data_IF_329408485318
#
_entry.id   IF_329408485318
#
_cell.length_a   1.000
_cell.length_b   1.000
_cell.length_c   1.000
_cell.angle_alpha   90.00
_cell.angle_beta   90.00
_cell.angle_gamma   90.00
#
_symmetry.space_group_name_H-M   'P 1'
#
loop_
_entity.id
_entity.type
_entity.pdbx_description
1 polymer ?
#
# COMPACT_ATOMS: atom_id res chain seq x y z
N UNK A 1 16.53 -2.74 -7.29
CA UNK A 1 16.20 -3.84 -8.74
C UNK A 1 15.61 -4.30 -9.37
N UNK A 2 14.37 -3.99 -9.74
CA UNK A 2 13.47 -5.12 -9.82
C UNK A 2 12.61 -4.98 -11.52
N UNK A 3 13.15 -4.55 -12.54
CA UNK A 3 13.31 -4.54 -13.85
C UNK A 3 14.22 -5.27 -14.34
N UNK A 4 13.01 -6.77 -14.14
CA UNK A 4 13.99 -8.15 -14.81
C UNK A 4 13.73 -9.46 -14.06
N UNK A 5 12.66 -9.49 -13.58
CA UNK A 5 11.92 -10.56 -13.61
C UNK A 5 10.98 -11.21 -13.89
N UNK A 6 11.61 -12.63 -14.71
CA UNK A 6 10.66 -13.52 -15.42
C UNK A 6 9.55 -13.88 -15.03
N UNK A 7 8.52 -14.56 -15.34
CA UNK A 7 7.11 -14.10 -14.72
C UNK A 7 7.19 -15.63 -13.42
N UNK A 8 8.54 -16.20 -13.69
CA UNK A 8 8.28 -17.18 -12.24
C UNK A 8 8.57 -16.73 -11.06
N UNK A 9 9.50 -15.13 -11.05
CA UNK A 9 10.34 -14.53 -10.38
C UNK A 9 9.47 -13.81 -9.32
N UNK A 10 8.43 -13.34 -9.94
CA UNK A 10 7.62 -12.16 -9.34
C UNK A 10 6.78 -12.61 -7.81
N UNK A 11 6.42 -13.55 -7.75
CA UNK A 11 6.43 -14.51 -6.41
C UNK A 11 6.82 -14.69 -5.48
N UNK A 12 8.29 -15.52 -5.50
CA UNK A 12 9.09 -15.85 -4.69
C UNK A 12 9.41 -14.96 -3.97
N UNK A 13 9.61 -13.68 -3.54
CA UNK A 13 9.66 -13.12 -2.51
C UNK A 13 8.57 -13.17 -1.69
N UNK A 14 7.13 -13.44 -1.88
CA UNK A 14 5.98 -13.31 -1.28
C UNK A 14 5.49 -14.75 -0.94
N UNK A 15 6.11 -15.96 -1.57
CA UNK A 15 6.01 -17.65 -1.29
C UNK A 15 6.08 -17.63 0.46
N UNK A 16 6.84 -17.20 0.56
CA UNK A 16 7.37 -16.94 2.41
C UNK A 16 6.01 -16.65 3.31
N UNK A 17 5.39 -15.87 2.60
CA UNK A 17 4.00 -15.46 3.31
C UNK A 17 2.83 -16.01 3.10
N UNK A 18 2.78 -16.66 2.18
CA UNK A 18 1.53 -17.71 1.81
C UNK A 18 1.36 -18.61 3.27
N UNK A 19 0.86 -19.00 3.77
CA UNK A 19 -0.32 -19.94 4.96
C UNK A 19 0.07 -21.70 4.27
N UNK A 20 -0.33 -21.62 3.09
CA UNK A 20 0.26 -23.01 2.39
C UNK A 20 0.85 -22.61 0.89
N UNK A 21 1.52 -23.66 0.46
CA UNK A 21 2.22 -23.86 -0.56
C UNK A 21 0.86 -23.41 -1.91
N UNK A 22 1.20 -22.72 -2.83
CA UNK A 22 0.25 -22.21 -3.59
C UNK A 22 0.13 -23.36 -4.64
N UNK A 23 -1.16 -24.05 -5.23
CA UNK A 23 -1.37 -25.03 -6.04
C UNK A 23 -1.46 -24.20 -7.51
N UNK A 24 -0.86 -24.74 -8.80
CA UNK A 24 -0.78 -24.41 -10.08
C UNK A 24 -1.85 -23.08 -10.30
N UNK A 25 -3.08 -23.40 -9.95
CA UNK A 25 -4.48 -22.75 -10.30
C UNK A 25 -4.47 -21.14 -9.60
N UNK A 26 -4.03 -21.38 -8.49
CA UNK A 26 -4.05 -20.16 -8.12
C UNK A 26 -2.54 -19.03 -7.75
N UNK A 27 -1.47 -20.09 -8.06
CA UNK A 27 -0.35 -19.35 -8.57
C UNK A 27 -0.54 -18.59 -9.89
N UNK A 28 -1.18 -18.76 -11.22
CA UNK A 28 -1.72 -18.50 -12.56
C UNK A 28 -2.09 -16.98 -11.74
N UNK A 29 -3.42 -17.72 -10.99
CA UNK A 29 -4.59 -16.25 -10.23
C UNK A 29 -3.36 -15.13 -10.02
N UNK A 30 -2.75 -15.68 -8.94
CA UNK A 30 -2.35 -14.49 -7.97
C UNK A 30 -0.97 -14.16 -9.07
N UNK A 31 -0.21 -14.26 -10.24
CA UNK A 31 0.44 -13.84 -10.92
C UNK A 31 -0.20 -12.62 -12.37
N UNK A 32 -1.35 -13.21 -12.61
CA UNK A 32 -2.23 -12.27 -13.16
C UNK A 32 -2.78 -11.04 -12.54
N UNK A 33 -2.61 -11.23 -11.31
CA UNK A 33 -3.87 -10.64 -10.83
C UNK A 33 -2.52 -9.27 -10.31
N UNK A 34 -1.17 -9.66 -9.93
CA UNK A 34 -0.18 -8.90 -9.00
C UNK A 34 0.13 -8.56 -10.62
N UNK A 35 0.21 -8.96 -11.70
CA UNK A 35 -0.06 -8.27 -13.27
C UNK A 35 -0.48 -7.04 -13.54
N UNK A 36 -1.52 -7.01 -13.17
CA UNK A 36 -2.82 -5.97 -13.15
C UNK A 36 -2.79 -4.88 -11.87
N UNK A 37 -2.11 -5.36 -11.29
CA UNK A 37 -1.77 -4.60 -9.87
C UNK A 37 -0.35 -3.57 -10.07
N UNK A 38 0.10 -4.30 -10.37
CA UNK A 38 0.97 -3.35 -10.52
C UNK A 38 0.95 -2.64 -12.03
N UNK A 39 0.53 -2.79 -12.88
CA UNK A 39 0.03 -2.09 -14.46
C UNK A 39 -0.66 -0.84 -13.18
N UNK A 40 -2.01 -1.08 -11.97
CA UNK A 40 -2.44 0.41 -11.53
C UNK A 40 -1.56 0.79 -10.19
N UNK A 41 -0.33 0.15 -10.71
CA UNK A 41 0.74 0.87 -9.42
C UNK A 41 1.20 2.06 -10.68
N UNK A 42 1.41 2.00 -12.20
CA UNK A 42 2.10 2.46 -12.84
C UNK A 42 1.14 4.11 -13.42
N UNK A 43 -0.06 3.91 -12.82
CA UNK A 43 -0.86 5.10 -13.08
C UNK A 43 -1.04 6.32 -12.10
N UNK A 44 -1.80 7.51 -12.38
CA UNK A 44 -1.71 8.47 -11.56
C UNK A 44 -2.85 7.87 -10.53
N UNK A 45 -2.15 8.77 -8.94
CA UNK A 45 -2.94 8.56 -7.73
C UNK A 45 -2.82 9.87 -7.34
N UNK A 46 -4.12 9.57 -6.01
CA UNK A 46 -4.12 10.68 -5.08
C UNK A 46 -3.06 10.74 -4.60
N UNK A 47 -2.79 12.42 -4.82
CA UNK A 47 -2.10 12.83 -4.12
C UNK A 47 -0.49 13.24 -4.84
N UNK A 48 -0.37 12.75 -6.33
CA UNK A 48 0.40 12.49 -6.95
C UNK A 48 0.35 14.58 -7.73
N UNK A 49 1.81 14.91 -7.88
CA UNK A 49 1.61 16.37 -8.60
C UNK A 49 1.90 16.00 -10.31
N UNK A 50 0.78 16.84 -10.70
CA UNK A 50 0.52 16.73 -12.04
C UNK A 50 0.63 17.89 -13.01
N UNK A 51 1.29 18.14 -14.72
CA UNK A 51 1.02 19.09 -14.99
C UNK A 51 0.33 18.73 -16.01
N UNK A 52 -0.46 19.71 -16.65
CA UNK A 52 -2.54 19.74 -16.99
C UNK A 52 -1.54 19.53 -18.67
N UNK A 53 -1.99 18.96 -19.26
CA UNK A 53 -1.30 19.27 -20.87
C UNK A 53 -2.48 18.63 -21.87
N UNK A 54 -2.54 19.32 -23.09
CA UNK A 54 -3.26 18.64 -24.15
C UNK A 54 -5.05 19.37 -23.85
N UNK A 55 -4.94 20.25 -23.20
CA UNK A 55 -7.06 20.59 -23.31
C UNK A 55 -6.76 21.11 -24.37
N UNK A 56 -7.49 21.28 -25.53
CA UNK A 56 -7.60 21.66 -27.06
C UNK A 56 -8.95 22.92 -26.30
N UNK A 57 -10.05 22.32 -25.36
CA UNK A 57 -11.40 23.54 -25.23
C UNK A 57 -11.06 24.65 -24.54
N UNK A 58 -9.90 24.41 -23.40
CA UNK A 58 -9.76 25.21 -21.95
C UNK A 58 -7.95 25.15 -22.33
N UNK A 59 -7.33 25.93 -22.69
CA UNK A 59 -6.01 26.06 -23.37
C UNK A 59 -5.19 26.20 -21.84
N UNK A 60 -6.50 27.06 -21.50
CA UNK A 60 -5.58 28.12 -20.18
C UNK A 60 -5.45 27.43 -18.91
N UNK A 61 -5.78 25.96 -19.31
CA UNK A 61 -5.47 25.01 -18.15
C UNK A 61 -3.84 24.49 -18.13
N UNK A 62 -3.32 24.28 -19.66
CA UNK A 62 -2.27 23.29 -20.11
C UNK A 62 -1.35 24.11 -19.60
N UNK A 63 -0.27 23.86 -18.89
CA UNK A 63 1.29 24.47 -18.15
C UNK A 63 0.79 24.34 -16.75
N UNK A 64 -0.30 24.31 -15.96
CA UNK A 64 -0.51 24.18 -15.11
C UNK A 64 -0.78 22.99 -13.71
N UNK A 65 0.50 23.62 -12.80
CA UNK A 65 0.43 22.05 -11.77
C UNK A 65 -0.59 22.49 -10.83
N UNK A 66 -0.90 20.80 -10.37
CA UNK A 66 -1.74 20.50 -9.42
C UNK A 66 -1.60 19.22 -8.61
N UNK A 67 -2.39 18.85 -7.83
CA UNK A 67 -2.20 17.47 -6.96
C UNK A 67 -3.39 16.85 -7.64
N UNK A 68 -3.11 15.86 -6.94
CA UNK A 68 -4.80 15.02 -7.43
C UNK A 68 -5.31 14.41 -6.10
N UNK A 69 -6.50 14.98 -6.14
CA UNK A 69 -7.61 14.85 -4.66
C UNK A 69 -8.18 13.57 -4.79
N UNK A 70 -8.80 12.97 -5.87
CA UNK A 70 -9.77 11.81 -5.70
C UNK A 70 -10.14 11.28 -7.58
N UNK A 71 -10.68 10.33 -7.54
CA UNK A 71 -11.07 9.59 -8.91
C UNK A 71 -12.74 9.77 -8.80
N UNK A 72 -13.30 10.33 -9.73
CA UNK A 72 -14.46 10.55 -9.86
C UNK A 72 -15.23 9.59 -10.68
N UNK A 73 -15.82 8.75 -10.61
CA UNK A 73 -16.45 6.95 -11.32
C UNK A 73 -17.21 7.85 -12.46
N UNK A 74 -18.00 8.54 -11.44
CA UNK A 74 -19.15 8.69 -12.48
C UNK A 74 -18.79 9.22 -13.79
N UNK A 75 -18.03 10.22 -13.82
CA UNK A 75 -16.92 11.29 -14.61
C UNK A 75 -16.33 10.80 -15.47
N UNK A 76 -15.44 9.61 -14.97
CA UNK A 76 -14.27 9.01 -15.29
C UNK A 76 -12.87 9.86 -15.55
N UNK A 77 -13.03 11.10 -14.68
CA UNK A 77 -11.98 12.16 -14.79
C UNK A 77 -11.46 11.90 -13.13
N UNK A 78 -10.29 12.46 -12.97
CA UNK A 78 -9.78 12.82 -11.96
C UNK A 78 -9.72 14.14 -11.56
N UNK A 79 -10.39 14.39 -9.92
CA UNK A 79 -10.22 15.80 -9.44
C UNK A 79 -8.88 16.28 -9.67
N UNK A 80 -8.55 17.26 -9.73
CA UNK A 80 -7.52 17.84 -9.53
C UNK A 80 -7.33 19.50 -8.76
N UNK A 81 -6.67 19.54 -8.02
CA UNK A 81 -6.48 20.91 -7.10
C UNK A 81 -5.24 21.35 -7.74
N UNK A 82 -5.74 22.84 -8.68
CA UNK A 82 -4.51 23.45 -9.33
C UNK A 82 -4.23 24.19 -8.09
N UNK A 83 -2.54 24.51 -8.67
CA UNK A 83 -1.76 25.54 -7.23
C UNK A 83 -2.27 27.15 -7.21
N UNK A 84 -3.30 27.46 -8.08
CA UNK A 84 -4.65 28.69 -8.31
C UNK A 84 -5.29 28.81 -7.50
N UNK A 85 -5.36 27.32 -6.51
CA UNK A 85 -6.27 26.94 -5.77
C UNK A 85 -7.79 26.90 -6.49
N UNK A 86 -8.14 26.28 -7.58
CA UNK A 86 -9.13 26.17 -8.21
C UNK A 86 -8.96 24.25 -8.19
N UNK A 87 -10.13 23.98 -8.31
CA UNK A 87 -10.21 22.32 -9.11
C UNK A 87 -10.94 22.35 -10.25
N UNK A 88 -9.88 20.95 -11.20
CA UNK A 88 -10.28 20.82 -12.07
C UNK A 88 -10.58 19.13 -12.04
N UNK A 89 -11.89 19.00 -13.28
CA UNK A 89 -12.07 17.53 -13.62
C UNK A 89 -11.18 17.43 -14.95
N UNK A 90 -10.18 16.29 -14.74
CA UNK A 90 -9.10 16.32 -16.24
C UNK A 90 -9.00 14.51 -16.28
N UNK A 91 -9.12 14.31 -17.64
CA UNK A 91 -9.04 13.01 -18.19
C UNK A 91 -7.71 12.52 -17.93
N UNK A 92 -6.78 10.93 -17.68
CA UNK A 92 -5.73 10.79 -17.10
C UNK A 92 -4.77 11.30 -18.36
N UNK A 93 -5.33 11.06 -20.02
CA UNK A 93 -4.68 11.51 -21.14
C UNK A 93 -3.67 12.94 -20.67
N UNK A 94 -4.56 13.43 -20.23
CA UNK A 94 -4.71 14.98 -20.15
C UNK A 94 -3.42 15.32 -19.22
N UNK A 95 -2.72 14.54 -18.15
CA UNK A 95 -2.31 14.75 -16.83
C UNK A 95 -0.98 14.09 -17.08
N UNK A 96 0.41 15.02 -16.83
CA UNK A 96 1.83 14.56 -16.96
C UNK A 96 2.05 14.41 -15.29
N UNK A 97 2.50 13.58 -15.14
CA UNK A 97 3.27 13.28 -13.95
C UNK A 97 4.28 14.08 -13.85
N UNK A 98 4.59 15.02 -12.65
CA UNK A 98 5.53 15.87 -12.22
C UNK A 98 6.45 15.07 -11.28
N UNK A 99 7.55 14.71 -11.62
CA UNK A 99 8.83 14.11 -10.31
C UNK A 99 9.77 15.37 -9.83
N UNK A 100 8.92 15.68 -8.37
CA UNK A 100 10.05 16.60 -7.83
C UNK A 100 10.68 18.09 -8.32
N UNK A 101 10.89 19.18 -7.39
CA UNK A 101 10.16 19.58 -6.39
C UNK A 101 10.06 21.01 -6.44
N UNK A 102 9.37 21.55 -4.57
CA UNK A 102 9.71 22.85 -4.57
C UNK A 102 10.96 23.19 -4.46
N UNK A 103 11.45 24.70 -5.22
CA UNK A 103 12.97 25.23 -4.73
C UNK A 103 13.96 24.68 -5.37
N UNK A 104 14.09 25.80 -6.64
CA UNK A 104 15.54 25.81 -6.81
C UNK A 104 16.62 25.98 -6.41
N UNK A 105 17.96 25.25 -6.68
CA UNK A 105 18.99 25.76 -5.81
C UNK A 105 19.84 24.83 -6.22
N UNK A 106 20.78 24.45 -7.58
CA UNK A 106 22.36 24.42 -8.03
C UNK A 106 22.65 23.00 -7.38
N UNK A 107 22.98 22.18 -8.47
CA UNK A 107 24.07 21.26 -8.58
C UNK A 107 24.36 19.83 -8.05
N UNK A 108 24.77 19.18 -9.69
CA UNK A 108 25.06 17.85 -9.46
C UNK A 108 24.22 16.59 -9.23
N UNK A 109 23.80 15.60 -10.25
CA UNK A 109 24.33 14.56 -9.97
C UNK A 109 23.19 13.34 -9.86
N UNK A 110 22.23 12.64 -11.02
CA UNK A 110 22.04 11.31 -11.11
C UNK A 110 21.40 10.71 -9.88
N UNK A 111 20.32 10.06 -9.90
CA UNK A 111 19.47 9.19 -9.09
C UNK A 111 17.73 9.28 -9.40
N UNK A 112 17.26 9.17 -10.74
CA UNK A 112 16.28 9.31 -11.03
C UNK A 112 15.18 8.13 -11.12
N UNK A 113 15.21 6.74 -9.87
CA UNK A 113 14.75 6.03 -9.57
C UNK A 113 14.02 5.68 -7.59
N UNK A 114 14.68 6.42 -6.90
CA UNK A 114 14.71 5.90 -5.48
C UNK A 114 13.61 6.91 -5.05
N UNK A 115 13.25 8.10 -5.59
CA UNK A 115 12.18 8.89 -5.56
C UNK A 115 10.67 8.34 -5.66
N UNK A 116 10.49 7.14 -6.89
CA UNK A 116 9.26 6.89 -6.79
C UNK A 116 8.44 5.74 -6.34
N UNK A 117 10.09 4.73 -5.52
CA UNK A 117 9.52 3.84 -4.70
C UNK A 117 9.53 4.15 -3.54
N UNK A 118 10.60 5.00 -2.84
CA UNK A 118 9.98 5.54 -1.29
C UNK A 118 8.85 6.11 -1.05
N UNK A 119 8.46 6.88 -2.02
CA UNK A 119 6.88 7.89 -1.65
C UNK A 119 6.38 6.18 -1.82
N UNK A 120 6.33 5.74 -2.81
CA UNK A 120 5.24 4.24 -2.62
C UNK A 120 5.02 3.92 -1.51
N UNK A 121 6.40 3.38 -1.08
CA UNK A 121 6.37 2.54 0.53
C UNK A 121 5.62 2.99 1.23
N UNK A 122 5.90 4.73 1.28
CA UNK A 122 5.49 5.55 2.11
C UNK A 122 3.94 5.55 2.06
N UNK A 123 3.44 5.46 0.76
CA UNK A 123 1.98 5.69 1.03
C UNK A 123 1.66 4.26 1.34
N UNK A 124 2.00 3.03 0.81
CA UNK A 124 1.30 1.74 0.96
C UNK A 124 1.70 1.68 2.71
N UNK A 125 2.63 1.93 3.45
CA UNK A 125 2.78 1.74 4.96
C UNK A 125 1.98 2.82 5.66
N UNK A 126 1.61 3.65 5.41
CA UNK A 126 0.31 4.41 5.77
C UNK A 126 -1.34 3.93 5.83
N UNK A 127 -1.34 3.35 4.47
CA UNK A 127 -2.70 2.37 4.16
C UNK A 127 -3.01 1.15 4.58
N UNK A 128 -2.09 0.59 4.91
CA UNK A 128 -2.02 -0.97 5.29
C UNK A 128 -1.99 -0.97 6.61
N UNK A 129 -2.31 -1.38 7.20
CA UNK A 129 -1.90 -1.12 9.04
C UNK A 129 -1.26 -2.80 8.97
N UNK A 130 0.16 -2.44 9.71
CA UNK A 130 1.29 -3.44 10.16
C UNK A 130 0.58 -4.35 10.99
N UNK A 131 -0.03 -4.08 12.46
CA UNK A 131 -0.96 -4.64 13.11
C UNK A 131 -2.43 -5.16 13.23
N UNK A 132 -2.69 -6.23 12.92
CA UNK A 132 -3.94 -6.36 12.99
C UNK A 132 -4.72 -7.76 14.15
N UNK A 133 -5.24 -7.47 14.81
CA UNK A 133 -6.11 -8.15 15.65
C UNK A 133 -6.77 -10.00 15.07
N UNK A 134 -5.47 -10.77 15.15
CA UNK A 134 -5.28 -11.65 15.24
C UNK A 134 -6.18 -12.30 15.86
N UNK A 135 -7.18 -13.84 15.31
CA UNK A 135 -7.73 -14.80 16.12
C UNK A 135 -6.47 -15.62 17.33
N UNK A 136 -5.48 -15.77 16.64
CA UNK A 136 -4.64 -16.22 17.63
C UNK A 136 -3.99 -15.18 18.86
N UNK A 137 -3.88 -14.00 18.93
CA UNK A 137 -3.66 -13.33 19.65
C UNK A 137 -4.34 -13.29 20.41
N UNK A 138 -6.09 -13.21 20.40
CA UNK A 138 -6.90 -12.84 21.29
C UNK A 138 -7.09 -14.04 21.88
N UNK A 139 -6.98 -14.95 21.13
CA UNK A 139 -7.15 -16.54 22.00
C UNK A 139 -5.92 -16.62 23.57
N UNK A 140 -4.75 -16.03 22.73
CA UNK A 140 -3.56 -16.36 23.90
C UNK A 140 -4.28 -15.48 24.90
N UNK A 141 -4.33 -13.75 24.48
CA UNK A 141 -4.85 -12.75 26.11
C UNK A 141 -6.66 -13.68 26.34
N UNK A 142 -6.98 -13.75 26.05
CA UNK A 142 -8.13 -14.60 26.56
C UNK A 142 -7.58 -15.44 27.74
N UNK A 143 -6.77 -16.61 27.26
CA UNK A 143 -6.61 -17.82 27.87
C UNK A 143 -5.58 -17.23 29.39
N UNK A 144 -4.96 -16.06 29.34
CA UNK A 144 -4.26 -15.44 30.02
C UNK A 144 -5.00 -14.73 31.06
N UNK A 145 -6.04 -14.13 30.58
CA UNK A 145 -6.92 -13.38 31.88
C UNK A 145 -7.78 -14.54 31.98
N UNK A 146 -8.21 -15.24 31.86
CA UNK A 146 -9.13 -16.77 32.99
C UNK A 146 -8.24 -17.06 33.80
N UNK A 147 -7.35 -17.08 33.84
CA UNK A 147 -6.20 -17.13 35.32
C UNK A 147 -5.82 -16.05 35.63
N UNK A 148 -6.40 -14.92 35.56
CA UNK A 148 -6.65 -14.09 36.39
C UNK A 148 -5.10 -12.43 35.72
N UNK A 149 -4.61 -13.17 35.20
CA UNK A 149 -3.21 -12.08 34.64
C UNK A 149 -3.87 -11.60 32.92
N UNK A 150 -3.95 -10.52 33.31
CA UNK A 150 -4.61 -9.20 31.89
C UNK A 150 -3.48 -8.83 31.09
N UNK A 151 -2.00 -8.74 31.69
CA UNK A 151 -0.93 -8.30 30.70
C UNK A 151 -0.73 -8.36 29.17
N UNK A 152 -1.40 -9.57 29.21
CA UNK A 152 -1.43 -9.54 27.71
C UNK A 152 -2.15 -8.88 26.88
N UNK A 153 -3.74 -8.88 27.25
CA UNK A 153 -4.82 -7.72 26.97
C UNK A 153 -4.56 -6.12 27.00
N UNK A 154 -3.48 -5.98 28.20
CA UNK A 154 -2.95 -4.60 27.95
C UNK A 154 -1.69 -4.30 27.06
N UNK A 155 -0.98 -4.96 26.58
CA UNK A 155 -0.38 -5.02 25.80
C UNK A 155 -0.80 -4.95 24.08
N UNK A 156 -1.54 -6.36 24.07
CA UNK A 156 -2.24 -5.90 22.74
C UNK A 156 -3.07 -4.66 22.45
N UNK A 157 -3.79 -4.03 23.55
CA UNK A 157 -4.60 -3.15 23.53
C UNK A 157 -3.57 -1.58 23.00
N UNK A 158 -2.14 -1.79 23.76
CA UNK A 158 -1.51 -0.88 23.47
C UNK A 158 -0.86 -1.14 22.51
N UNK A 159 -0.76 -2.10 21.43
CA UNK A 159 -0.41 -2.29 19.64
C UNK A 159 -1.28 -1.96 19.04
N UNK A 160 -2.74 -2.02 19.76
CA UNK A 160 -3.29 -1.47 18.74
C UNK A 160 -3.80 -0.26 18.60
N UNK A 161 -3.62 0.69 19.81
CA UNK A 161 -3.58 1.77 19.04
C UNK A 161 -2.78 2.82 18.21
N UNK A 162 -1.35 1.90 18.13
CA UNK A 162 -0.85 2.45 16.79
C UNK A 162 -0.81 1.21 15.50
N UNK A 163 -2.07 0.84 14.98
CA UNK A 163 -1.52 0.18 14.09
C UNK A 163 -0.71 0.20 13.10
N UNK A 164 -0.35 1.14 11.95
CA UNK A 164 0.34 1.42 11.49
C UNK A 164 2.04 1.80 11.61
N UNK A 165 2.28 1.99 13.35
CA UNK A 165 3.73 2.32 13.10
C UNK A 165 4.43 1.56 13.04
N UNK A 166 5.88 1.68 13.51
CA UNK A 166 6.59 0.68 13.59
C UNK A 166 7.31 0.68 14.89
N UNK A 167 6.65 -0.36 15.20
CA UNK A 167 7.11 -1.18 16.92
C UNK A 167 7.86 -2.30 16.84
N UNK A 168 9.11 -1.65 17.07
CA UNK A 168 10.93 -3.06 17.31
C UNK A 168 10.46 -3.73 18.05
N UNK A 169 10.12 -3.80 18.99
CA UNK A 169 9.87 -4.52 20.40
C UNK A 169 8.32 -5.51 19.91
N UNK A 170 7.63 -5.28 19.54
CA UNK A 170 6.39 -5.54 19.14
C UNK A 170 6.38 -6.68 17.88
N UNK A 171 7.42 -6.12 16.95
CA UNK A 171 7.48 -6.65 15.42
C UNK A 171 7.71 -8.23 15.72
N UNK A 172 8.59 -8.18 16.41
CA UNK A 172 9.27 -9.86 16.62
C UNK A 172 8.17 -10.63 17.38
N UNK A 173 7.42 -10.70 17.77
CA UNK A 173 6.34 -11.24 18.53
C UNK A 173 4.62 -11.33 17.95
N UNK A 174 4.27 -10.16 16.92
CA UNK A 174 2.99 -9.99 16.35
C UNK A 174 3.04 -10.04 15.21
N UNK A 175 4.05 -9.40 14.30
CA UNK A 175 4.17 -8.98 13.00
C UNK A 175 5.31 -10.28 12.38
N UNK A 176 4.35 -11.57 12.69
CA UNK A 176 4.47 -12.78 12.16
C UNK A 176 2.72 -13.66 11.98
N UNK A 177 3.95 -14.93 10.93
CA UNK A 177 2.75 -15.78 10.83
C UNK A 177 1.81 -16.31 12.13
N UNK A 178 1.23 -16.96 12.41
CA UNK A 178 0.26 -17.37 13.31
C UNK A 178 1.24 -18.82 13.73
N UNK A 179 1.62 -19.28 15.16
CA UNK A 179 2.21 -19.80 15.52
C UNK A 179 1.62 -21.42 15.43
N UNK A 180 2.60 -22.67 14.83
CA UNK A 180 1.73 -23.65 14.50
C UNK A 180 0.71 -24.29 15.79
N UNK A 181 1.03 -24.26 17.17
CA UNK A 181 0.49 -25.00 17.77
C UNK A 181 -1.07 -24.02 18.41
N UNK A 182 -0.95 -22.80 17.36
CA UNK A 182 -2.88 -21.86 17.47
C UNK A 182 -3.76 -22.61 16.01
N UNK A 183 -2.57 -23.19 14.77
CA UNK A 183 -3.32 -23.92 14.25
C UNK A 183 -4.07 -25.27 14.46
N UNK A 184 -4.05 -25.99 15.78
CA UNK A 184 -4.72 -27.19 16.60
C UNK A 184 -5.30 -26.62 17.40
N UNK A 185 -4.98 -25.64 18.13
CA UNK A 185 -6.17 -25.27 19.04
C UNK A 185 -7.72 -24.86 18.27
N UNK A 186 -8.89 -24.97 19.23
CA UNK A 186 -9.85 -25.28 18.07
C UNK A 186 -10.42 -23.72 17.65
N UNK A 187 -10.60 -23.59 16.50
CA UNK A 187 -11.44 -22.50 15.86
C UNK A 187 -10.92 -22.00 14.59
N UNK A 188 -9.61 -21.91 14.15
CA UNK A 188 -8.71 -21.83 13.18
C UNK A 188 -8.85 -22.73 11.85
N UNK A 189 -9.83 -23.56 11.77
CA UNK A 189 -10.09 -23.69 9.81
C UNK A 189 -11.48 -25.09 10.00
N UNK A 190 -12.32 -24.14 9.97
CA UNK A 190 -13.44 -24.56 9.32
C UNK A 190 -14.81 -23.33 9.34
N UNK A 191 -14.68 -22.52 8.23
CA UNK A 191 -15.88 -22.06 7.58
C UNK A 191 -15.83 -23.58 6.02
N UNK A 192 -17.29 -24.43 6.20
CA UNK A 192 -17.59 -25.36 5.23
C UNK A 192 -18.11 -24.24 4.17
#
# INVERSE_FOLDING_TARGET
>A
GLRGLGEGDVLEPFQQAFYRPLDAKLREAWVAWLGRWRGSLGGLAVGDRVRVSGIQQKPELNDQIGTIKLWNKEKERWGVCLEDGSDAALKEANLELVEGSAAEGSAAGGGGAAGSVASTVRRLRAANPKYVPREWMLVQAYEKANRGDYSLVHELYGLFLDPYGEQPEMEKKYFRKAPPEALVKGGCAKMS
#
